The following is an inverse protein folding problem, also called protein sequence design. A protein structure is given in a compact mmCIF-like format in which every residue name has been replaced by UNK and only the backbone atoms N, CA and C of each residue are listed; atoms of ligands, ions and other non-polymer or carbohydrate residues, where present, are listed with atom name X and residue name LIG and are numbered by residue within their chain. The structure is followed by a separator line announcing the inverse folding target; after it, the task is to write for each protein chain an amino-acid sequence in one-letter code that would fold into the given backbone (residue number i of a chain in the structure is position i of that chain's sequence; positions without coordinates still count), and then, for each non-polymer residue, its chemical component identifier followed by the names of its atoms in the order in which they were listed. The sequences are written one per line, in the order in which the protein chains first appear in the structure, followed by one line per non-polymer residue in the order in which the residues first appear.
data_IF_618831773958
#
_entry.id   IF_618831773958
#
_cell.length_a   1.000
_cell.length_b   1.000
_cell.length_c   1.000
_cell.angle_alpha   90.00
_cell.angle_beta   90.00
_cell.angle_gamma   90.00
#
_symmetry.space_group_name_H-M   'P 1'
#
loop_
_entity.id
_entity.type
_entity.pdbx_description
1 polymer ?
#
# COMPACT_ATOMS: atom_id res chain seq x y z
N UNK A 1 31.89 45.56 -22.34
CA UNK A 1 32.15 43.84 -22.00
C UNK A 1 32.47 43.55 -20.58
N UNK A 2 32.62 43.77 -19.86
CA UNK A 2 33.00 43.53 -18.78
C UNK A 2 31.56 43.51 -17.93
N UNK A 3 30.45 44.18 -17.84
CA UNK A 3 29.20 44.23 -17.87
C UNK A 3 28.12 42.99 -17.99
N UNK A 4 28.84 42.66 -19.52
CA UNK A 4 28.36 41.78 -19.88
C UNK A 4 29.19 40.22 -19.84
N UNK A 5 29.86 40.22 -19.22
CA UNK A 5 30.00 38.71 -18.79
C UNK A 5 29.56 38.82 -17.10
N UNK A 6 29.78 39.99 -16.56
CA UNK A 6 29.32 40.25 -15.24
C UNK A 6 27.59 39.58 -15.11
N UNK A 7 26.97 40.15 -15.90
CA UNK A 7 25.56 39.59 -16.34
C UNK A 7 25.26 38.19 -16.49
N UNK A 8 26.37 37.35 -17.74
CA UNK A 8 26.45 36.12 -17.73
C UNK A 8 26.53 35.27 -16.60
N UNK A 9 27.76 36.01 -15.87
CA UNK A 9 28.21 34.68 -14.57
C UNK A 9 27.10 35.14 -13.87
N UNK A 10 26.41 36.03 -13.18
CA UNK A 10 25.40 35.97 -12.43
C UNK A 10 24.52 35.40 -12.82
N UNK A 11 23.76 35.64 -14.24
CA UNK A 11 22.72 34.57 -14.51
C UNK A 11 23.17 32.86 -14.55
N UNK A 12 24.27 32.51 -14.68
CA UNK A 12 25.28 31.31 -14.56
C UNK A 12 25.19 30.99 -13.01
N UNK A 13 25.03 31.65 -12.26
CA UNK A 13 25.09 31.36 -11.07
C UNK A 13 24.06 31.10 -10.45
N UNK A 14 22.92 31.88 -11.00
CA UNK A 14 21.43 31.55 -10.63
C UNK A 14 21.17 30.91 -11.04
N UNK A 15 21.29 30.48 -12.31
CA UNK A 15 20.62 28.98 -12.99
C UNK A 15 21.53 27.61 -11.88
N UNK A 16 22.93 27.59 -11.82
CA UNK A 16 23.45 26.88 -11.19
C UNK A 16 23.12 26.55 -9.78
N UNK A 17 22.70 27.36 -9.19
CA UNK A 17 22.45 27.17 -7.68
C UNK A 17 20.93 27.13 -8.14
N UNK A 18 19.75 27.58 -8.77
CA UNK A 18 18.07 27.09 -8.57
C UNK A 18 18.63 25.31 -9.52
N UNK A 19 19.47 25.25 -10.44
CA UNK A 19 19.49 23.59 -10.54
C UNK A 19 20.04 22.77 -9.69
N UNK A 20 21.43 23.45 -8.87
CA UNK A 20 21.34 22.05 -7.67
C UNK A 20 20.56 22.68 -6.64
N UNK A 21 19.28 23.42 -6.19
CA UNK A 21 18.75 23.12 -5.40
C UNK A 21 17.85 22.71 -5.45
N UNK A 22 17.01 21.90 -7.03
CA UNK A 22 16.10 21.42 -7.72
C UNK A 22 16.52 19.96 -8.13
N UNK A 23 17.81 19.77 -7.92
CA UNK A 23 18.23 18.25 -8.77
C UNK A 23 19.47 17.62 -7.10
N UNK A 24 19.65 18.84 -6.13
CA UNK A 24 20.69 18.92 -5.19
C UNK A 24 19.54 18.23 -4.45
N UNK A 25 18.43 18.47 -3.67
CA UNK A 25 17.90 18.23 -2.47
C UNK A 25 17.15 17.11 -2.53
N UNK A 26 18.32 15.98 -2.39
CA UNK A 26 18.42 14.76 -2.48
C UNK A 26 19.47 13.88 -1.92
N UNK A 27 21.06 14.62 -1.51
CA UNK A 27 22.05 13.85 -0.96
C UNK A 27 23.23 14.51 -0.54
N UNK A 28 23.03 16.00 -0.58
CA UNK A 28 24.30 16.78 0.63
C UNK A 28 24.14 17.75 1.55
N UNK A 29 23.62 17.84 2.51
CA UNK A 29 23.29 18.54 3.34
C UNK A 29 23.03 17.50 4.38
N UNK A 30 23.87 17.52 5.78
CA UNK A 30 23.31 16.84 7.03
C UNK A 30 22.25 17.91 7.38
N UNK A 31 21.22 17.99 7.12
CA UNK A 31 19.67 18.19 7.22
C UNK A 31 18.96 16.92 8.44
N UNK A 32 18.51 17.35 9.49
CA UNK A 32 17.49 15.82 10.09
C UNK A 32 16.90 15.65 9.28
N UNK A 33 17.11 13.76 9.37
CA UNK A 33 16.25 13.27 8.67
C UNK A 33 14.28 13.78 8.72
N UNK A 34 14.13 14.40 7.39
CA UNK A 34 12.58 15.04 7.47
C UNK A 34 11.85 13.96 8.02
N UNK A 35 10.58 14.30 9.11
CA UNK A 35 10.02 12.93 9.21
C UNK A 35 9.17 12.52 8.48
N UNK A 36 9.36 11.23 8.55
CA UNK A 36 8.70 10.21 7.09
C UNK A 36 7.14 10.67 6.85
N UNK A 37 6.73 11.49 5.76
CA UNK A 37 5.88 11.61 5.38
C UNK A 37 4.72 10.11 4.98
N UNK A 38 3.59 10.43 6.31
CA UNK A 38 2.71 9.56 7.07
C UNK A 38 1.61 9.36 5.49
N UNK A 39 1.62 7.94 5.44
CA UNK A 39 0.45 7.90 4.45
C UNK A 39 -0.35 8.54 5.07
N UNK A 40 -1.39 9.32 4.08
CA UNK A 40 -2.71 10.14 4.27
C UNK A 40 -3.99 8.88 4.57
N UNK A 41 -3.67 8.27 3.65
CA UNK A 41 -4.42 6.79 3.95
C UNK A 41 -3.83 5.41 3.99
N UNK A 42 -3.19 4.83 5.46
CA UNK A 42 -2.66 4.35 5.66
C UNK A 42 -3.23 2.82 5.80
N UNK A 43 -2.69 1.75 5.97
CA UNK A 43 -3.32 0.42 6.21
C UNK A 43 -3.68 0.00 7.54
N UNK A 44 -4.49 -0.43 7.92
CA UNK A 44 -4.94 -0.67 9.14
C UNK A 44 -4.71 -1.35 9.81
N UNK A 45 -4.34 -1.36 11.38
CA UNK A 45 -2.97 -1.46 11.92
C UNK A 45 -3.09 -2.62 12.79
N UNK A 46 -4.78 -2.41 13.14
CA UNK A 46 -5.58 -3.08 13.68
C UNK A 46 -5.97 -4.47 13.66
N UNK A 47 -6.18 -4.75 12.15
CA UNK A 47 -6.78 -5.80 11.44
C UNK A 47 -5.89 -6.40 9.87
N UNK A 48 -6.26 -7.45 9.50
CA UNK A 48 -5.67 -7.83 7.98
C UNK A 48 -5.88 -6.66 7.22
N UNK A 49 -5.15 -6.47 6.51
CA UNK A 49 -5.43 -5.98 4.86
C UNK A 49 -6.49 -6.88 4.03
N UNK A 50 -7.25 -5.86 3.59
CA UNK A 50 -8.18 -6.38 2.39
C UNK A 50 -7.91 -5.87 1.56
N UNK A 51 -8.44 -6.31 0.02
CA UNK A 51 -8.42 -5.83 -0.90
C UNK A 51 -8.54 -4.10 -1.00
N UNK A 52 -9.57 -3.62 -0.14
CA UNK A 52 -10.37 -2.34 -0.38
C UNK A 52 -9.20 -1.22 -0.22
N UNK A 53 -8.20 -1.56 1.16
CA UNK A 53 -7.19 -1.61 1.83
C UNK A 53 -6.41 -0.59 0.67
N UNK A 54 -6.25 -1.49 0.22
CA UNK A 54 -4.94 -1.42 -1.09
C UNK A 54 -5.16 -0.23 -2.34
N UNK A 55 -6.43 -0.53 -2.77
CA UNK A 55 -7.27 0.37 -3.41
C UNK A 55 -7.14 2.12 -3.12
N UNK A 56 -7.37 2.17 -1.95
CA UNK A 56 -7.37 3.77 -1.32
C UNK A 56 -6.30 3.83 -0.73
N UNK A 57 -5.22 3.00 -0.66
CA UNK A 57 -3.60 3.10 -0.49
C UNK A 57 -3.12 4.50 -1.26
N UNK A 58 -2.49 5.74 -0.73
CA UNK A 58 -1.97 6.76 -1.23
C UNK A 58 -0.73 6.86 -0.46
N UNK A 59 0.64 6.69 -1.50
CA UNK A 59 2.23 7.02 -1.25
C UNK A 59 2.17 8.65 -1.49
N UNK A 60 3.10 9.25 -0.59
CA UNK A 60 3.85 10.34 -0.65
C UNK A 60 4.82 10.57 -1.87
N UNK A 61 4.94 11.51 -2.26
CA UNK A 61 6.17 11.84 -3.23
C UNK A 61 7.57 12.16 -2.66
N UNK A 62 8.49 10.99 -3.16
CA UNK A 62 9.88 11.52 -2.75
C UNK A 62 10.39 11.54 -4.15
N UNK A 63 11.37 12.51 -3.62
CA UNK A 63 12.54 12.79 -4.52
C UNK A 63 13.31 11.90 -5.51
N UNK A 64 13.24 10.72 -4.54
CA UNK A 64 13.94 9.31 -4.96
C UNK A 64 12.65 8.47 -5.11
N UNK A 65 12.12 7.61 -5.57
CA UNK A 65 11.07 6.49 -5.20
C UNK A 65 11.08 5.32 -6.41
N UNK A 66 10.44 4.46 -6.15
CA UNK A 66 10.22 3.70 -7.31
C UNK A 66 9.21 4.32 -8.10
N UNK A 67 8.94 3.89 -9.50
CA UNK A 67 8.17 4.08 -10.56
C UNK A 67 6.76 3.89 -10.44
N UNK A 68 5.34 5.19 -9.87
CA UNK A 68 4.47 5.15 -9.51
C UNK A 68 3.66 3.65 -9.97
N UNK A 69 3.57 3.97 -11.42
CA UNK A 69 2.93 3.22 -12.60
C UNK A 69 3.61 1.49 -12.33
N UNK A 70 4.89 1.24 -11.88
CA UNK A 70 5.33 0.36 -11.75
C UNK A 70 5.26 -0.50 -10.26
N UNK A 71 4.88 0.40 -9.03
CA UNK A 71 3.94 0.28 -8.49
C UNK A 71 2.60 0.01 -7.92
N UNK A 72 1.88 1.07 -8.97
CA UNK A 72 0.51 0.54 -9.07
C UNK A 72 -0.14 -0.40 -9.67
N UNK A 73 0.57 -1.19 -11.19
CA UNK A 73 1.03 -2.03 -11.39
C UNK A 73 0.75 -3.47 -10.72
N UNK A 74 1.53 -3.28 -10.07
CA UNK A 74 2.36 -4.73 -9.15
C UNK A 74 1.24 -4.85 -8.16
N UNK A 75 0.80 -3.41 -7.06
CA UNK A 75 -0.21 -3.16 -6.44
C UNK A 75 -1.70 -4.05 -6.82
N UNK A 76 -2.12 -3.50 -7.80
CA UNK A 76 -3.23 -4.10 -8.28
C UNK A 76 -3.05 -5.17 -8.29
N UNK A 77 -2.36 -6.29 -8.76
CA UNK A 77 -2.11 -7.21 -9.31
C UNK A 77 -2.28 -8.14 -7.88
N UNK A 78 -1.68 -7.44 -6.51
CA UNK A 78 -1.65 -8.14 -5.38
C UNK A 78 -3.38 -8.45 -5.05
N UNK A 79 -3.30 -7.08 -5.18
CA UNK A 79 -5.17 -6.60 -4.22
C UNK A 79 -5.64 -7.63 -5.28
N UNK A 80 -5.82 -7.87 -6.58
CA UNK A 80 -6.65 -8.97 -7.48
C UNK A 80 -6.46 -10.37 -6.57
N UNK A 81 -5.23 -10.17 -6.65
CA UNK A 81 -5.20 -12.25 -5.94
C UNK A 81 -5.51 -12.26 -4.21
N UNK A 82 -5.51 -10.80 -3.76
CA UNK A 82 -5.94 -11.13 -2.32
C UNK A 82 -7.17 -10.69 -2.28
N UNK A 83 -8.30 -10.70 -3.05
CA UNK A 83 -9.77 -10.53 -3.21
C UNK A 83 -9.90 -11.92 -3.80
N UNK A 84 -9.25 -13.08 -4.26
CA UNK A 84 -9.53 -14.45 -4.85
C UNK A 84 -8.52 -15.08 -4.28
N UNK A 85 -7.91 -14.83 -3.08
CA UNK A 85 -7.92 -15.73 -1.57
C UNK A 85 -8.92 -15.77 -0.47
N UNK A 86 -9.42 -14.39 -0.58
CA UNK A 86 -10.16 -13.83 0.98
C UNK A 86 -11.38 -14.46 0.44
N UNK A 87 -11.74 -14.16 -1.13
CA UNK A 87 -13.49 -15.31 -1.59
C UNK A 87 -13.14 -16.60 -1.13
N UNK A 88 -12.21 -17.37 -1.58
CA UNK A 88 -11.90 -18.90 -1.13
C UNK A 88 -11.60 -19.46 0.26
N UNK A 89 -11.22 -18.06 0.96
CA UNK A 89 -11.27 -18.62 2.68
C UNK A 89 -12.89 -18.13 2.87
N UNK A 90 -13.52 -17.17 2.87
CA UNK A 90 -15.06 -17.53 2.86
C UNK A 90 -16.14 -18.86 2.41
N UNK A 91 -15.48 -19.40 1.53
CA UNK A 91 -16.23 -20.08 1.02
C UNK A 91 -15.94 -21.53 1.59
N UNK A 92 -14.46 -21.55 2.27
CA UNK A 92 -14.00 -22.59 3.17
C UNK A 92 -14.65 -22.62 4.12
N UNK A 93 -14.70 -21.37 4.89
CA UNK A 93 -15.42 -21.13 6.37
C UNK A 93 -16.39 -21.50 6.30
N UNK A 94 -17.65 -21.13 5.11
CA UNK A 94 -18.59 -21.41 4.99
C UNK A 94 -19.00 -22.89 5.23
N UNK A 95 -18.41 -23.29 4.23
CA UNK A 95 -18.24 -25.09 3.85
C UNK A 95 -18.29 -26.06 5.25
N UNK A 96 -17.07 -25.36 6.05
CA UNK A 96 -16.90 -25.83 7.53
C UNK A 96 -17.79 -25.85 8.92
N UNK A 97 -18.67 -24.67 8.57
CA UNK A 97 -19.07 -23.97 9.75
C UNK A 97 -20.58 -24.84 9.24
N UNK A 98 -21.13 -25.29 8.08
CA UNK A 98 -22.39 -26.14 7.05
C UNK A 98 -21.91 -27.37 7.72
N UNK A 99 -20.22 -27.82 7.78
CA UNK A 99 -19.79 -29.02 8.28
C UNK A 99 -20.60 -29.51 9.45
N UNK A 100 -20.38 -28.23 10.75
CA UNK A 100 -20.26 -28.66 12.04
C UNK A 100 -21.86 -28.62 12.22
N UNK A 101 -22.79 -27.77 11.71
CA UNK A 101 -23.75 -27.72 12.41
C UNK A 101 -24.48 -29.00 11.65
N UNK A 102 -24.15 -29.62 10.35
CA UNK A 102 -24.69 -31.20 10.13
C UNK A 102 -24.35 -32.28 11.46
N UNK A 103 -23.09 -32.32 11.69
CA UNK A 103 -22.27 -33.33 12.66
C UNK A 103 -23.48 -33.19 13.91
N UNK A 104 -23.68 -31.42 14.33
CA UNK A 104 -24.32 -31.47 15.81
C UNK A 104 -25.40 -31.57 15.47
N UNK A 105 -26.52 -31.73 14.31
CA UNK A 105 -27.70 -32.33 14.36
C UNK A 105 -27.51 -33.87 14.39
N UNK A 106 -26.85 -34.63 13.63
CA UNK A 106 -26.88 -35.85 13.85
C UNK A 106 -26.67 -36.61 15.00
N UNK A 107 -25.96 -36.22 16.21
CA UNK A 107 -25.66 -35.83 17.44
C UNK A 107 -27.12 -35.84 18.29
N UNK A 108 -27.51 -34.91 17.72
CA UNK A 108 -29.19 -34.80 18.56
C UNK A 108 -29.93 -35.44 18.17
N UNK A 109 -30.06 -36.79 17.37
CA UNK A 109 -30.65 -37.66 17.18
C UNK A 109 -30.38 -39.12 17.65
N UNK A 110 -30.53 -38.96 19.35
CA UNK A 110 -30.89 -40.57 20.24
C UNK A 110 -32.08 -40.65 20.25
N UNK A 111 -32.63 -42.52 19.84
CA UNK A 111 -33.48 -42.52 20.51
C UNK A 111 -35.05 -42.78 20.60
N UNK A 112 -35.58 -42.65 19.48
CA UNK A 112 -36.76 -42.50 18.80
C UNK A 112 -37.09 -43.73 18.05
N UNK A 113 -37.04 -44.83 18.33
CA UNK A 113 -37.38 -45.87 17.42
C UNK A 113 -37.19 -47.53 17.95
N UNK A 114 -37.84 -47.52 19.24
CA UNK A 114 -37.51 -49.22 19.83
C UNK A 114 -39.07 -49.33 20.89
N UNK A 115 -39.86 -49.36 20.14
CA UNK A 115 -41.16 -49.95 20.59
C UNK A 115 -42.25 -49.90 19.66
N UNK A 116 -42.54 -50.84 18.89
CA UNK A 116 -43.58 -51.77 18.12
C UNK A 116 -43.40 -53.18 17.83
#
# INVERSE_FOLDING_TARGET
MFMFLFLVVALAVVVGAVTLSVIGGGDSAPLPDAAPERLDDALPPDRPVNHADIETLRFPLAARGYRMAEVDDALGRIAAELAERDARIADLESALAGARASAHVSMRKPAEGDQQ
#
